data_IF_251603537343
#
_entry.id   IF_251603537343
#
_cell.length_a   1.000
_cell.length_b   1.000
_cell.length_c   1.000
_cell.angle_alpha   90.00
_cell.angle_beta   90.00
_cell.angle_gamma   90.00
#
_symmetry.space_group_name_H-M   'P 1'
#
loop_
_entity.id
_entity.type
_entity.pdbx_description
1 polymer ?
#
# COMPACT_ATOMS: atom_id res chain seq x y z
N UNK A 1 5.25 14.46 14.81
CA UNK A 1 5.10 12.98 15.07
C UNK A 1 3.60 12.75 15.04
N UNK A 2 2.58 13.32 16.01
CA UNK A 2 1.67 12.27 15.82
C UNK A 2 0.62 12.79 14.38
N UNK A 3 1.07 13.00 14.07
CA UNK A 3 0.36 13.50 12.55
C UNK A 3 0.16 12.60 11.55
N UNK A 4 1.88 12.01 11.20
CA UNK A 4 1.93 10.65 10.49
C UNK A 4 1.24 9.60 11.41
N UNK A 5 1.78 8.89 12.43
CA UNK A 5 0.80 7.89 12.79
C UNK A 5 -0.29 7.83 12.31
N UNK A 6 -1.37 8.73 12.92
CA UNK A 6 -2.63 9.32 12.28
C UNK A 6 -3.32 8.58 10.87
N UNK A 7 -2.05 9.28 10.12
CA UNK A 7 -2.96 9.01 8.56
C UNK A 7 -2.37 7.31 7.97
N UNK A 8 -1.51 6.77 8.63
CA UNK A 8 -1.09 4.96 8.31
C UNK A 8 -2.21 4.30 8.88
N UNK A 9 -2.60 4.88 9.97
CA UNK A 9 -4.35 4.29 10.98
C UNK A 9 -5.18 4.34 9.84
N UNK A 10 -5.02 5.13 9.37
CA UNK A 10 -6.74 5.30 8.07
C UNK A 10 -6.62 4.59 7.32
N UNK A 11 -5.40 3.78 6.28
CA UNK A 11 -5.46 3.18 5.49
C UNK A 11 -5.64 1.69 6.12
N UNK A 12 -5.30 1.28 7.46
CA UNK A 12 -4.95 0.42 8.16
C UNK A 12 -6.66 0.07 8.78
N UNK A 13 -7.54 1.52 9.05
CA UNK A 13 -8.85 1.46 9.72
C UNK A 13 -9.79 0.52 8.17
N UNK A 14 -9.89 1.09 7.07
CA UNK A 14 -10.49 0.92 5.64
C UNK A 14 -10.16 -0.98 5.52
N UNK A 15 -8.76 -1.08 5.97
CA UNK A 15 -8.38 -2.52 6.06
C UNK A 15 -9.19 -3.70 7.05
N UNK A 16 -8.81 -3.04 8.26
CA UNK A 16 -9.29 -3.32 9.43
C UNK A 16 -11.04 -3.74 9.82
N UNK A 17 -11.64 -2.83 8.78
CA UNK A 17 -13.31 -2.44 9.07
C UNK A 17 -13.30 -3.25 7.81
N UNK A 18 -12.76 -3.61 6.68
CA UNK A 18 -13.27 -4.59 5.41
C UNK A 18 -13.12 -6.06 6.28
N UNK A 19 -12.02 -6.27 6.74
CA UNK A 19 -11.52 -7.90 7.36
C UNK A 19 -12.45 -8.29 8.38
N UNK A 20 -12.94 -7.36 9.19
CA UNK A 20 -14.00 -7.84 10.22
C UNK A 20 -15.08 -7.76 9.80
N UNK A 21 -15.34 -7.06 8.61
CA UNK A 21 -16.99 -7.69 7.92
C UNK A 21 -16.48 -9.01 7.62
N UNK A 22 -16.23 -9.35 6.44
CA UNK A 22 -15.33 -10.36 6.36
C UNK A 22 -15.66 -11.59 7.13
N UNK A 23 -14.86 -11.53 8.43
CA UNK A 23 -14.41 -12.40 9.60
C UNK A 23 -16.26 -12.52 10.40
N UNK A 24 -16.89 -11.46 10.72
CA UNK A 24 -17.97 -11.67 11.07
C UNK A 24 -19.35 -12.66 10.34
N UNK A 25 -18.86 -12.69 8.74
CA UNK A 25 -19.81 -12.95 7.78
C UNK A 25 -19.68 -14.56 7.76
N UNK A 26 -18.36 -14.78 7.87
CA UNK A 26 -18.12 -16.21 8.11
C UNK A 26 -18.19 -16.72 9.41
N UNK A 27 -18.51 -15.75 10.44
CA UNK A 27 -19.04 -16.47 11.48
C UNK A 27 -17.36 -16.71 12.67
N UNK A 28 -16.37 -15.77 12.18
CA UNK A 28 -15.06 -16.32 12.95
C UNK A 28 -15.27 -14.78 13.93
N UNK A 29 -14.10 -14.86 15.01
CA UNK A 29 -13.91 -13.44 15.69
C UNK A 29 -13.85 -12.36 15.17
N UNK A 30 -13.80 -11.59 15.50
CA UNK A 30 -13.26 -9.59 14.97
C UNK A 30 -12.30 -9.55 16.06
N UNK A 31 -11.10 -8.85 15.42
CA UNK A 31 -10.23 -7.89 16.24
C UNK A 31 -10.48 -6.95 16.39
N UNK A 32 -9.68 -5.64 17.23
CA UNK A 32 -9.62 -4.62 17.63
C UNK A 32 -8.78 -3.84 16.50
N UNK A 33 -9.53 -2.32 15.98
CA UNK A 33 -8.29 -2.25 14.79
C UNK A 33 -6.87 -2.18 15.04
N UNK A 34 -6.99 -1.52 16.31
CA UNK A 34 -5.05 -1.63 16.77
C UNK A 34 -4.31 -2.86 16.61
N UNK A 35 -4.98 -3.54 16.18
CA UNK A 35 -4.36 -5.40 16.46
C UNK A 35 -3.64 -5.01 14.21
N UNK A 36 -4.48 -4.58 14.03
CA UNK A 36 -3.93 -4.26 12.65
C UNK A 36 -3.12 -3.62 11.98
N UNK A 37 -2.35 -2.89 12.94
CA UNK A 37 -0.98 -2.46 12.88
C UNK A 37 -0.04 -3.66 12.52
N UNK A 38 -0.43 -4.59 12.81
CA UNK A 38 0.65 -5.48 12.72
C UNK A 38 0.17 -6.38 11.74
N UNK A 39 -0.69 -6.58 11.48
CA UNK A 39 -1.47 -7.75 10.22
C UNK A 39 -1.43 -6.88 8.78
N UNK A 40 -1.49 -5.96 8.80
CA UNK A 40 -1.23 -5.43 7.39
C UNK A 40 0.27 -5.23 6.67
N UNK A 41 0.47 -4.98 5.24
CA UNK A 41 1.53 -4.73 5.08
C UNK A 41 2.78 -5.42 3.95
N UNK A 42 1.59 -7.23 4.34
CA UNK A 42 2.54 -8.34 3.42
C UNK A 42 1.47 -8.43 2.70
N UNK A 43 0.52 -7.59 1.74
CA UNK A 43 -0.38 -8.01 0.58
C UNK A 43 -1.99 -8.66 1.77
N UNK A 44 -2.91 -8.72 0.67
CA UNK A 44 -4.12 -9.35 1.85
C UNK A 44 -4.16 -10.71 2.10
N UNK A 45 -3.62 -11.80 1.43
CA UNK A 45 -3.74 -13.02 1.62
C UNK A 45 -3.15 -13.16 3.21
N UNK A 46 -1.61 -12.63 3.35
CA UNK A 46 -0.79 -12.34 4.70
C UNK A 46 -2.17 -11.63 5.56
N UNK A 47 -2.63 -10.82 5.46
CA UNK A 47 -3.57 -10.18 6.47
C UNK A 47 -4.45 -11.31 6.77
N UNK A 48 -4.98 -12.22 5.77
CA UNK A 48 -6.26 -12.58 6.31
C UNK A 48 -6.00 -13.85 6.77
N UNK A 49 -4.26 -14.50 7.26
CA UNK A 49 -3.88 -15.72 7.47
C UNK A 49 -3.50 -15.36 8.74
N UNK A 50 -3.12 -13.92 9.18
CA UNK A 50 -2.91 -13.18 10.54
C UNK A 50 -4.74 -13.44 11.33
N UNK A 51 -5.37 -12.73 10.38
CA UNK A 51 -7.00 -12.39 11.34
C UNK A 51 -7.74 -13.63 11.24
N UNK A 52 -7.18 -14.73 10.88
CA UNK A 52 -7.96 -16.26 11.30
C UNK A 52 -7.73 -16.92 12.21
N UNK A 53 -8.23 -17.45 13.56
CA UNK A 53 -8.08 -18.20 14.30
C UNK A 53 -6.98 -19.02 14.04
N UNK A 54 -6.31 -19.63 15.02
CA UNK A 54 -5.52 -20.66 14.84
C UNK A 54 -5.96 -21.92 14.34
N UNK A 55 -5.74 -22.66 13.46
CA UNK A 55 -6.30 -23.96 13.07
C UNK A 55 -6.70 -23.49 11.85
N UNK A 56 -7.62 -22.22 11.78
CA UNK A 56 -8.20 -22.19 10.49
C UNK A 56 -7.43 -21.45 9.43
N UNK A 57 -6.37 -21.13 9.25
CA UNK A 57 -5.74 -20.81 8.81
C UNK A 57 -5.08 -21.27 6.97
N UNK A 58 -5.84 -22.10 6.91
CA UNK A 58 -5.69 -22.49 5.51
C UNK A 58 -5.97 -22.03 4.49
N UNK A 59 -5.42 -22.37 3.04
CA UNK A 59 -5.78 -21.89 1.80
C UNK A 59 -7.10 -21.21 1.66
N UNK A 60 -7.85 -22.47 2.16
CA UNK A 60 -9.60 -22.54 1.51
C UNK A 60 -9.95 -21.18 2.08
N UNK A 61 -9.72 -21.19 3.86
CA UNK A 61 -10.33 -20.41 4.15
C UNK A 61 -9.81 -18.43 4.23
N UNK A 62 -9.03 -18.45 3.61
CA UNK A 62 -8.26 -17.23 3.65
C UNK A 62 -8.82 -16.72 2.08
N UNK A 63 -9.15 -17.73 1.02
CA UNK A 63 -9.74 -17.18 0.23
C UNK A 63 -11.04 -17.46 0.28
N UNK A 64 -11.84 -17.72 1.23
CA UNK A 64 -13.07 -17.68 1.90
C UNK A 64 -13.22 -15.94 2.02
N UNK A 65 -12.48 -16.10 2.93
CA UNK A 65 -12.37 -14.65 3.51
C UNK A 65 -12.00 -13.52 2.76
N UNK A 66 -11.22 -13.68 1.70
CA UNK A 66 -11.27 -12.65 0.54
C UNK A 66 -12.27 -12.54 -0.41
N UNK A 67 -13.12 -13.36 -0.72
CA UNK A 67 -14.50 -13.39 -0.96
C UNK A 67 -14.93 -12.63 -0.96
N UNK A 68 -15.30 -12.61 0.81
CA UNK A 68 -16.33 -11.38 1.13
C UNK A 68 -15.33 -10.40 1.77
N UNK A 69 -14.66 -10.01 1.63
CA UNK A 69 -13.44 -8.85 2.06
C UNK A 69 -13.29 -8.24 0.72
N UNK A 70 -13.20 -8.73 -0.50
CA UNK A 70 -12.85 -7.71 -1.74
C UNK A 70 -14.55 -6.94 -2.17
N UNK A 71 -15.48 -7.35 -2.42
CA UNK A 71 -16.34 -6.49 -2.65
C UNK A 71 -16.88 -5.46 -1.14
N UNK A 72 -16.27 -5.36 -0.31
CA UNK A 72 -16.66 -4.86 0.98
C UNK A 72 -15.68 -3.75 0.64
N UNK A 73 -14.85 -4.40 0.62
CA UNK A 73 -13.31 -3.13 0.52
C UNK A 73 -13.44 -2.50 -0.75
N UNK A 74 -14.09 -2.88 -1.75
CA UNK A 74 -13.48 -1.99 -2.80
C UNK A 74 -15.07 -0.59 -2.70
N UNK A 75 -15.97 -0.71 -1.81
CA UNK A 75 -16.60 0.16 -1.71
C UNK A 75 -16.37 1.00 -0.82
N UNK A 76 -15.36 0.36 0.34
CA UNK A 76 -15.17 1.47 1.51
C UNK A 76 -13.54 1.45 1.40
N UNK A 77 -12.81 1.21 0.70
CA UNK A 77 -11.38 1.19 1.18
C UNK A 77 -10.87 2.80 1.04
N UNK A 78 -11.49 4.01 0.87
CA UNK A 78 -11.26 5.50 1.42
C UNK A 78 -12.34 5.88 1.98
N UNK A 79 -13.29 5.65 2.88
CA UNK A 79 -13.70 6.15 3.95
C UNK A 79 -12.86 6.86 5.35
N UNK A 80 -12.03 6.17 5.47
CA UNK A 80 -10.62 6.71 6.24
C UNK A 80 -9.41 6.94 5.70
N UNK A 81 -9.29 6.63 4.75
CA UNK A 81 -7.96 6.76 3.71
C UNK A 81 -7.66 8.52 3.43
N UNK A 82 -6.89 9.42 3.18
CA UNK A 82 -6.60 10.66 2.92
C UNK A 82 -5.09 10.19 2.36
N UNK A 83 -4.40 11.39 1.44
CA UNK A 83 -3.46 11.62 1.05
C UNK A 83 -3.03 12.28 2.31
N UNK A 84 -1.41 12.14 2.52
CA UNK A 84 -0.72 12.57 3.25
C UNK A 84 -0.26 14.73 3.31
N UNK A 85 -0.58 14.76 3.99
CA UNK A 85 -0.77 16.59 3.86
C UNK A 85 0.76 16.97 2.80
N UNK A 86 0.27 17.88 1.68
CA UNK A 86 1.75 18.21 0.92
C UNK A 86 1.91 17.05 -0.16
N UNK A 87 1.69 16.09 -0.06
CA UNK A 87 1.64 14.85 -1.15
C UNK A 87 1.08 15.50 -2.32
N UNK A 88 -0.71 16.14 -2.88
CA UNK A 88 -0.57 16.39 -4.14
C UNK A 88 -0.10 17.77 -4.93
N UNK A 89 0.36 18.54 -3.61
CA UNK A 89 1.34 19.86 -4.32
C UNK A 89 2.70 19.05 -4.78
N UNK A 90 3.55 18.00 -4.00
CA UNK A 90 3.88 17.49 -4.27
C UNK A 90 4.38 17.14 -5.51
N UNK A 91 3.34 16.02 -5.96
CA UNK A 91 3.39 15.19 -7.03
C UNK A 91 2.85 16.65 -8.36
N UNK A 92 2.23 17.22 -8.48
CA UNK A 92 2.05 18.48 -9.06
C UNK A 92 2.79 18.87 -9.39
N UNK A 93 3.83 19.22 -8.28
CA UNK A 93 5.28 20.00 -8.63
C UNK A 93 6.02 19.48 -9.43
N UNK A 94 6.43 17.82 -9.39
CA UNK A 94 6.92 16.79 -9.69
C UNK A 94 6.65 16.84 -10.99
N UNK A 95 5.61 16.55 -11.78
CA UNK A 95 4.83 16.41 -12.79
C UNK A 95 5.30 17.41 -13.78
N UNK A 96 5.16 19.10 -13.11
CA UNK A 96 5.84 19.66 -13.92
C UNK A 96 6.80 20.49 -14.05
N UNK A 97 7.42 19.83 -13.00
CA UNK A 97 8.91 20.05 -13.36
C UNK A 97 9.92 18.26 -14.25
N UNK A 98 8.97 17.65 -15.12
CA UNK A 98 8.89 17.00 -15.77
C UNK A 98 10.00 15.78 -15.76
N UNK A 99 9.44 15.33 -13.72
CA UNK A 99 10.07 14.05 -13.55
C UNK A 99 8.87 12.98 -13.55
N UNK A 100 9.32 11.86 -13.87
CA UNK A 100 8.30 10.47 -14.39
C UNK A 100 7.86 10.31 -12.85
N UNK A 101 6.77 9.77 -12.16
CA UNK A 101 6.07 9.10 -11.04
C UNK A 101 5.65 8.37 -11.24
N UNK A 102 5.73 7.01 -10.79
CA UNK A 102 5.21 6.07 -10.47
C UNK A 102 4.46 5.26 -9.39
N UNK A 103 3.82 3.74 -8.78
CA UNK A 103 3.53 3.55 -7.58
C UNK A 103 3.84 2.39 -7.26
N UNK A 104 4.30 2.21 -5.91
CA UNK A 104 4.99 0.58 -6.01
C UNK A 104 3.96 0.53 -4.73
N UNK A 105 3.11 -0.49 -4.63
CA UNK A 105 2.14 -0.86 -3.67
C UNK A 105 1.93 -2.43 -3.67
N UNK A 106 1.78 -2.92 -1.94
CA UNK A 106 1.36 -4.52 -1.09
C UNK A 106 0.00 -4.61 -1.56
N UNK A 107 -0.85 -3.44 -1.87
CA UNK A 107 -2.53 -3.11 -1.86
C UNK A 107 -2.81 -3.73 -3.56
N UNK A 108 -3.62 -4.81 -3.69
CA UNK A 108 -4.07 -5.40 -4.55
C UNK A 108 -4.49 -4.29 -5.77
N UNK A 109 -3.65 -5.01 -7.07
CA UNK A 109 -3.75 -3.99 -8.18
C UNK A 109 -5.11 -3.34 -8.61
N UNK A 110 -6.27 -3.57 -8.23
CA UNK A 110 -7.47 -3.04 -8.79
C UNK A 110 -8.00 -2.10 -7.44
N UNK A 111 -7.59 -2.23 -6.55
CA UNK A 111 -7.86 -0.88 -5.54
C UNK A 111 -6.55 -0.18 -5.74
N UNK A 112 -5.83 -0.82 -5.38
CA UNK A 112 -4.46 0.76 -6.13
C UNK A 112 -5.10 1.43 -6.68
N UNK A 113 -5.38 0.87 -8.31
CA UNK A 113 -5.20 1.95 -9.24
C UNK A 113 -6.55 2.61 -8.75
N UNK A 114 -7.67 2.14 -8.26
CA UNK A 114 -8.66 3.21 -7.66
C UNK A 114 -8.85 4.07 -6.83
N UNK A 115 -7.67 3.68 -5.58
CA UNK A 115 -7.30 4.74 -5.39
C UNK A 115 -6.44 5.67 -5.28
N UNK A 116 -5.58 5.82 -6.52
CA UNK A 116 -4.72 6.42 -7.54
C UNK A 116 -5.65 7.53 -8.03
N UNK A 117 -6.37 7.04 -8.63
CA UNK A 117 -7.32 7.49 -10.03
C UNK A 117 -8.40 9.11 -9.19
N UNK A 118 -8.75 7.95 -7.98
CA UNK A 118 -9.62 8.95 -7.05
C UNK A 118 -8.69 10.23 -5.72
N UNK A 119 -7.70 9.98 -5.84
CA UNK A 119 -7.01 10.79 -5.23
C UNK A 119 -5.94 12.06 -5.51
N UNK A 120 -5.99 11.23 -7.06
CA UNK A 120 -4.69 12.28 -8.13
C UNK A 120 -5.38 12.07 -9.09
N UNK A 121 -6.57 12.23 -9.78
CA UNK A 121 -6.53 12.29 -11.10
C UNK A 121 -6.35 12.94 -11.95
N UNK A 122 -5.51 14.09 -11.53
CA UNK A 122 -4.77 15.37 -12.74
C UNK A 122 -2.99 14.76 -12.57
N UNK A 123 -2.70 13.68 -11.59
CA UNK A 123 -1.25 12.80 -11.94
C UNK A 123 -1.23 11.95 -12.73
N UNK A 124 -0.67 12.59 -13.95
CA UNK A 124 0.08 11.40 -14.93
C UNK A 124 1.25 10.33 -14.07
N UNK A 125 1.09 9.29 -13.82
CA UNK A 125 1.85 8.15 -13.46
C UNK A 125 2.38 7.52 -14.64
N UNK A 126 3.33 7.03 -14.49
CA UNK A 126 4.10 6.20 -15.70
C UNK A 126 3.58 4.69 -15.79
N UNK A 127 3.25 4.38 -14.54
CA UNK A 127 3.08 2.85 -13.60
C UNK A 127 2.58 3.15 -12.57
N UNK A 128 1.68 2.19 -12.22
CA UNK A 128 0.71 2.01 -10.74
C UNK A 128 0.98 0.50 -10.68
N UNK A 129 1.31 0.32 -9.83
CA UNK A 129 1.24 -1.18 -9.42
C UNK A 129 0.90 -1.35 -8.24
N UNK A 130 0.34 -2.62 -8.15
CA UNK A 130 -0.10 -3.05 -6.77
C UNK A 130 0.49 -4.27 -6.76
N UNK A 131 -0.08 -5.36 -5.94
CA UNK A 131 0.29 -6.68 -5.95
C UNK A 131 -0.70 -7.59 -7.55
N UNK A 132 0.33 -7.99 -8.39
CA UNK A 132 0.00 -9.05 -9.66
C UNK A 132 0.40 -10.40 -9.02
N UNK A 133 -1.04 -11.25 -9.84
CA UNK A 133 -0.95 -12.43 -10.05
C UNK A 133 0.77 -12.57 -10.39
N UNK A 134 1.17 -13.70 -9.72
CA UNK A 134 2.52 -14.10 -10.23
C UNK A 134 3.93 -13.54 -10.04
N UNK A 135 3.53 -12.21 -9.40
CA UNK A 135 4.70 -11.46 -9.31
C UNK A 135 4.69 -11.30 -7.52
N UNK A 136 6.07 -11.67 -6.79
CA UNK A 136 6.25 -10.98 -5.72
C UNK A 136 5.61 -9.61 -5.47
N UNK A 137 5.95 -10.03 -3.90
CA UNK A 137 5.21 -8.45 -3.58
C UNK A 137 6.79 -7.91 -2.71
N UNK A 138 6.72 -6.64 -2.47
CA UNK A 138 7.51 -5.91 -1.47
C UNK A 138 7.90 -6.82 -0.43
N UNK A 139 8.98 -6.85 0.04
CA UNK A 139 10.15 -6.71 -0.08
C UNK A 139 11.24 -7.26 -1.28
N UNK A 140 10.36 -8.10 -2.14
CA UNK A 140 10.98 -8.19 -3.52
C UNK A 140 10.70 -7.45 -4.48
N UNK A 141 12.21 -6.88 -4.85
CA UNK A 141 12.48 -6.10 -5.97
C UNK A 141 11.64 -5.64 -7.20
N UNK A 142 11.07 -6.94 -7.58
CA UNK A 142 10.69 -7.01 -8.86
C UNK A 142 10.13 -5.69 -9.77
N UNK A 143 8.95 -5.38 -8.68
CA UNK A 143 8.28 -4.00 -8.61
C UNK A 143 8.73 -2.93 -9.03
N UNK A 144 9.90 -2.54 -8.57
CA UNK A 144 11.27 -1.73 -8.33
C UNK A 144 11.90 -1.82 -10.27
N UNK A 145 12.12 -2.87 -10.57
CA UNK A 145 13.05 -3.31 -12.07
C UNK A 145 11.77 -2.77 -13.55
N UNK A 146 10.54 -3.58 -12.75
CA UNK A 146 9.87 -3.25 -13.70
C UNK A 146 9.01 -1.79 -14.24
N UNK A 147 9.18 -0.98 -13.04
CA UNK A 147 9.19 0.67 -13.03
C UNK A 147 10.34 0.88 -13.79
N UNK A 148 11.81 0.74 -13.57
CA UNK A 148 13.03 1.03 -14.31
C UNK A 148 12.90 1.01 -15.28
N UNK A 149 12.25 -0.26 -16.54
CA UNK A 149 12.21 -0.94 -17.86
C UNK A 149 11.60 0.25 -18.29
N UNK A 150 10.48 0.86 -17.79
CA UNK A 150 8.91 1.41 -18.41
C UNK A 150 9.64 2.99 -18.18
N UNK A 151 10.30 3.33 -17.25
CA UNK A 151 10.67 4.68 -17.27
C UNK A 151 11.70 4.82 -18.23
N UNK A 152 12.76 3.99 -18.33
CA UNK A 152 13.97 3.81 -19.60
C UNK A 152 15.27 4.73 -18.88
N UNK A 153 15.09 4.55 -16.86
CA UNK A 153 16.19 5.10 -16.53
C UNK A 153 16.73 3.81 -15.98
N UNK A 154 18.11 4.32 -15.34
CA UNK A 154 18.97 3.60 -14.25
C UNK A 154 18.76 3.88 -13.05
N UNK A 155 19.28 3.12 -12.18
CA UNK A 155 19.17 2.69 -10.69
C UNK A 155 19.26 3.83 -9.74
N UNK A 156 20.69 4.97 -10.69
CA UNK A 156 21.10 5.43 -9.99
C UNK A 156 20.26 7.06 -10.46
N UNK A 157 18.83 7.25 -11.47
CA UNK A 157 18.28 8.65 -11.71
C UNK A 157 17.42 8.38 -10.75
N UNK A 158 16.84 7.25 -9.65
CA UNK A 158 15.76 6.58 -9.03
C UNK A 158 15.57 7.09 -7.71
N UNK A 159 14.58 7.86 -7.46
CA UNK A 159 14.51 8.49 -5.82
C UNK A 159 13.32 7.14 -5.48
N UNK A 160 13.33 6.10 -4.24
CA UNK A 160 12.03 5.46 -3.82
C UNK A 160 11.38 6.13 -2.63
N UNK A 161 10.32 6.43 -2.61
CA UNK A 161 9.95 7.65 -1.49
C UNK A 161 8.92 6.15 -0.61
N UNK A 162 8.88 5.95 0.74
CA UNK A 162 7.89 4.50 1.15
C UNK A 162 8.25 5.33 3.27
N UNK A 163 7.05 4.68 3.25
CA UNK A 163 6.55 5.22 4.72
C UNK A 163 7.35 3.89 5.39
N UNK A 164 7.65 2.65 5.21
CA UNK A 164 7.21 1.00 6.05
C UNK A 164 9.16 0.80 5.74
N UNK A 165 8.90 0.11 6.32
CA UNK A 165 10.26 -1.03 6.15
C UNK A 165 10.58 -2.00 5.38
N UNK A 166 9.41 -2.06 4.84
CA UNK A 166 9.72 -2.83 3.87
C UNK A 166 9.77 -2.32 2.58
N UNK A 167 9.48 -0.80 2.44
CA UNK A 167 9.89 0.23 1.29
C UNK A 167 11.29 0.36 1.42
N UNK A 168 11.85 0.13 2.56
CA UNK A 168 13.12 0.55 2.63
C UNK A 168 13.79 -0.69 2.54
N UNK A 169 13.35 -1.96 2.57
CA UNK A 169 13.94 -3.11 2.41
C UNK A 169 14.23 -3.74 0.59
N UNK A 170 12.98 -3.12 0.11
CA UNK A 170 12.28 -2.93 -1.49
C UNK A 170 13.83 -2.01 -1.86
N UNK A 171 13.86 -0.89 -1.51
CA UNK A 171 14.87 0.21 -2.20
C UNK A 171 16.01 -0.21 -2.20
N UNK A 172 16.59 -0.94 -1.07
CA UNK A 172 17.79 -1.45 -0.70
C UNK A 172 17.73 -3.23 -1.51
N UNK A 173 17.33 -3.90 -1.74
CA UNK A 173 16.49 -4.76 -2.62
C UNK A 173 16.90 -4.53 -3.92
N UNK A 174 16.65 -3.56 -4.76
CA UNK A 174 16.38 -2.97 -5.67
C UNK A 174 18.08 -2.32 -6.22
N UNK A 175 18.61 -1.85 -4.83
CA UNK A 175 19.85 -1.04 -5.49
C UNK A 175 19.30 0.27 -5.62
N UNK A 176 18.11 1.11 -5.52
CA UNK A 176 17.70 2.54 -5.47
C UNK A 176 17.90 3.18 -4.17
N UNK A 177 18.27 4.36 -4.61
CA UNK A 177 18.27 5.35 -3.37
C UNK A 177 16.82 5.62 -2.77
N UNK A 178 16.79 5.55 -1.89
CA UNK A 178 15.62 5.49 -0.33
C UNK A 178 15.43 6.84 0.53
N UNK A 179 14.23 7.31 0.53
CA UNK A 179 13.66 8.31 1.35
C UNK A 179 12.65 7.58 1.85
N UNK A 180 13.00 7.69 3.82
CA UNK A 180 11.58 7.25 4.41
C UNK A 180 11.06 8.45 5.01
N UNK A 181 9.78 8.59 4.41
CA UNK A 181 8.81 9.40 4.52
C UNK A 181 8.81 9.52 5.82
N UNK A 182 8.98 9.40 7.16
CA UNK A 182 8.80 8.96 8.53
C UNK A 182 9.89 9.85 9.12
N UNK A 183 10.69 9.99 8.46
CA UNK A 183 11.54 11.36 8.97
C UNK A 183 11.46 12.40 7.82
N UNK A 184 10.62 12.86 6.93
CA UNK A 184 10.44 14.47 6.29
C UNK A 184 9.48 14.98 7.13
N UNK A 185 10.34 15.56 8.29
CA UNK A 185 10.14 17.10 9.22
C UNK A 185 11.28 17.44 7.69
N UNK A 186 10.23 18.23 6.90
CA UNK A 186 11.05 19.10 6.56
C UNK A 186 11.67 20.37 7.33
N UNK A 187 13.09 20.58 7.22
CA UNK A 187 13.67 21.62 7.80
C UNK A 187 12.87 22.77 7.66
N UNK A 188 12.56 23.47 8.81
CA UNK A 188 12.14 25.08 8.74
C UNK A 188 13.08 25.84 8.84
N UNK A 189 12.90 26.35 7.10
CA UNK A 189 14.10 27.07 6.67
C UNK A 189 13.25 28.26 7.59
#
# INVERSE_FOLDING_TARGET
>A
HLCDRRQRQMCIRDSAHSTNHALNKLGYPTHEIEKYNFMVGNGIDKLFERALPEGEKSKENVLRVRKEFVPYYDVHNADDSRPYSGIPELLAYLQTSGIQIAVASNKYQAATQKLIDHYFPEIHFIAVFGQREGVKVKPDPTVVFDILEIAKVTKEEVLYVGDSGVDMQTAANAGVTAVSYTHLTLPTI
#
